data_IF_763467869476
#
_entry.id   IF_763467869476
#
_cell.length_a   1.000
_cell.length_b   1.000
_cell.length_c   1.000
_cell.angle_alpha   90.00
_cell.angle_beta   90.00
_cell.angle_gamma   90.00
#
_symmetry.space_group_name_H-M   'P 1'
#
loop_
_entity.id
_entity.type
_entity.pdbx_description
1 polymer ?
#
# COMPACT_ATOMS: atom_id res chain seq x y z
N UNK A 1 4.24 19.30 20.71
CA UNK A 1 3.35 19.13 19.33
C UNK A 1 3.80 18.10 18.71
N UNK A 2 3.01 17.44 18.56
CA UNK A 2 2.79 16.63 16.89
C UNK A 2 2.24 17.11 15.86
N UNK A 3 3.09 16.79 14.54
CA UNK A 3 2.42 17.59 13.24
C UNK A 3 2.03 16.51 12.24
N UNK A 4 0.82 16.79 11.44
CA UNK A 4 1.00 15.92 10.17
C UNK A 4 2.11 14.99 9.30
N UNK A 5 1.66 13.86 8.76
CA UNK A 5 3.24 13.73 7.87
C UNK A 5 2.05 13.31 6.33
N UNK A 6 3.27 12.63 5.12
CA UNK A 6 2.49 12.48 3.97
C UNK A 6 3.92 11.81 3.18
N UNK A 7 3.78 10.12 3.25
CA UNK A 7 4.16 9.61 2.67
C UNK A 7 3.67 8.52 1.29
N UNK A 8 4.65 8.78 0.73
CA UNK A 8 4.16 7.42 -0.77
C UNK A 8 4.60 6.35 -1.06
N UNK A 9 4.13 5.19 -1.40
CA UNK A 9 4.47 4.11 -1.85
C UNK A 9 4.29 3.28 -3.30
N UNK A 10 4.43 2.62 -3.54
CA UNK A 10 4.32 1.65 -4.42
C UNK A 10 3.19 0.84 -4.03
N UNK A 11 2.28 0.30 -4.74
CA UNK A 11 1.71 -1.16 -5.04
C UNK A 11 3.04 -2.23 -4.57
N UNK A 12 2.33 -3.36 -3.73
CA UNK A 12 3.09 -4.66 -3.71
C UNK A 12 4.71 -3.80 -3.13
N UNK A 13 4.83 -3.31 -2.62
CA UNK A 13 6.28 -2.42 -2.19
C UNK A 13 5.51 -2.25 -0.56
N UNK A 14 6.85 -2.44 0.40
CA UNK A 14 6.63 -1.67 1.52
C UNK A 14 7.68 -0.19 2.01
N UNK A 15 7.13 0.58 2.40
CA UNK A 15 7.33 1.58 2.80
C UNK A 15 8.31 1.23 4.32
N UNK A 16 8.96 1.97 4.12
CA UNK A 16 10.01 1.81 5.22
C UNK A 16 10.71 3.04 5.32
N UNK A 17 10.41 3.94 6.56
CA UNK A 17 10.80 4.88 6.96
C UNK A 17 11.80 5.02 8.41
N UNK A 18 13.06 5.09 8.41
CA UNK A 18 13.70 5.26 9.65
C UNK A 18 13.40 6.33 10.45
N UNK A 19 14.27 6.32 12.00
CA UNK A 19 13.57 7.08 12.80
C UNK A 19 14.36 8.41 12.45
N UNK A 20 13.95 9.93 12.95
CA UNK A 20 12.69 9.88 13.93
C UNK A 20 11.32 9.35 13.11
N UNK A 21 11.83 9.60 11.57
CA UNK A 21 10.23 8.76 10.86
C UNK A 21 9.09 9.99 11.32
N UNK A 22 7.86 9.71 11.54
CA UNK A 22 6.69 10.83 12.06
C UNK A 22 7.09 11.84 12.88
N UNK A 23 8.60 11.71 13.85
CA UNK A 23 8.16 12.42 15.41
C UNK A 23 9.07 13.94 14.85
N UNK A 24 9.98 13.27 13.09
CA UNK A 24 10.63 13.79 12.57
C UNK A 24 10.37 15.70 12.30
N UNK A 25 9.04 16.15 12.33
CA UNK A 25 9.02 17.39 12.38
C UNK A 25 8.02 17.63 13.40
N UNK A 26 7.99 16.72 15.25
CA UNK A 26 7.45 17.52 15.93
C UNK A 26 8.54 18.02 17.17
N UNK A 27 7.66 18.50 18.11
CA UNK A 27 8.72 19.64 18.53
C UNK A 27 8.13 19.28 20.06
N UNK A 28 8.82 19.56 21.08
CA UNK A 28 8.87 19.23 22.87
C UNK A 28 9.32 20.93 23.07
N UNK A 29 8.45 21.33 24.15
CA UNK A 29 8.70 22.94 24.15
C UNK A 29 9.67 22.75 25.06
N UNK A 30 10.25 22.01 26.55
CA UNK A 30 11.07 21.27 26.94
C UNK A 30 12.31 20.33 26.50
N UNK A 31 12.27 20.41 25.23
CA UNK A 31 12.98 20.15 24.75
C UNK A 31 13.13 18.01 24.95
N UNK A 32 12.87 17.37 25.55
CA UNK A 32 12.65 16.77 26.08
C UNK A 32 12.27 15.67 24.59
N UNK A 33 13.15 14.02 25.04
CA UNK A 33 13.01 12.87 23.81
C UNK A 33 11.58 12.43 23.52
N UNK A 34 10.63 12.42 22.19
CA UNK A 34 9.74 12.06 21.62
C UNK A 34 9.67 11.00 21.08
N UNK A 35 8.56 10.15 21.97
CA UNK A 35 8.29 8.71 21.52
C UNK A 35 6.74 8.84 20.40
N UNK A 36 6.58 8.31 19.75
CA UNK A 36 5.59 7.34 18.86
C UNK A 36 4.30 6.41 19.44
N UNK A 37 3.32 6.91 19.60
CA UNK A 37 2.04 6.08 20.00
C UNK A 37 0.84 6.00 19.21
N UNK A 38 0.80 4.98 18.36
CA UNK A 38 -0.15 4.52 17.75
C UNK A 38 -1.83 4.84 18.10
N UNK A 39 -2.81 5.77 17.55
CA UNK A 39 -3.89 5.88 18.09
C UNK A 39 -4.55 4.91 17.29
N UNK A 40 -4.63 5.17 16.02
CA UNK A 40 -5.81 4.34 14.69
C UNK A 40 -4.93 4.10 13.82
N UNK A 41 -5.05 2.51 13.66
CA UNK A 41 -4.11 1.68 12.48
C UNK A 41 -5.09 2.39 11.22
N UNK A 42 -4.30 1.80 9.95
CA UNK A 42 -4.79 1.96 8.49
C UNK A 42 -6.23 1.51 8.49
N UNK A 43 -6.52 1.29 7.05
CA UNK A 43 -7.38 0.85 6.98
C UNK A 43 -7.24 -0.32 6.10
N UNK A 44 -6.22 0.00 4.57
CA UNK A 44 -5.86 -0.38 3.60
C UNK A 44 -4.62 -1.03 3.47
N UNK A 45 -3.84 -1.15 4.67
CA UNK A 45 -2.36 -2.01 4.98
C UNK A 45 -2.39 -2.13 6.15
N UNK A 46 -1.08 -3.35 6.61
CA UNK A 46 -0.47 -3.44 7.80
C UNK A 46 0.74 -1.89 8.63
N UNK A 47 0.56 -1.64 9.52
CA UNK A 47 1.58 -0.96 9.83
C UNK A 47 2.49 -1.36 11.34
N UNK A 48 3.67 -1.27 11.31
CA UNK A 48 4.43 -1.25 12.34
C UNK A 48 4.78 -0.08 12.69
N UNK A 49 4.10 0.78 13.61
CA UNK A 49 5.13 1.64 14.23
C UNK A 49 6.26 1.32 15.81
N UNK A 50 7.25 2.07 15.37
CA UNK A 50 8.43 2.01 16.63
C UNK A 50 7.77 3.39 17.41
N UNK A 51 8.34 3.09 18.97
CA UNK A 51 8.47 4.22 19.65
C UNK A 51 9.44 5.29 19.55
N UNK A 52 10.44 5.19 18.42
CA UNK A 52 11.72 6.43 17.84
C UNK A 52 10.95 6.74 16.54
N UNK A 53 9.47 6.34 16.00
CA UNK A 53 8.96 7.19 14.67
C UNK A 53 9.46 7.01 14.41
N UNK A 54 10.09 5.68 13.88
CA UNK A 54 10.34 4.93 12.67
C UNK A 54 9.05 3.89 12.29
N UNK A 55 8.96 3.87 11.36
CA UNK A 55 7.35 2.84 11.02
C UNK A 55 7.65 2.33 9.74
N UNK A 56 7.41 0.31 9.45
CA UNK A 56 7.17 0.03 8.20
C UNK A 56 5.61 0.07 7.95
N UNK A 57 5.20 0.30 6.48
CA UNK A 57 3.91 -0.14 6.20
C UNK A 57 3.85 -0.62 5.03
N UNK A 58 2.56 -1.60 4.55
CA UNK A 58 2.36 -2.47 3.60
C UNK A 58 1.01 -2.55 2.96
N UNK A 59 1.03 -1.86 2.37
CA UNK A 59 -0.62 -2.12 1.50
C UNK A 59 -1.35 -3.55 1.33
N UNK A 60 -2.54 -3.10 0.99
CA UNK A 60 -3.09 -4.02 1.14
C UNK A 60 -2.72 -4.80 -0.57
N UNK A 61 -2.80 -6.24 -0.85
CA UNK A 61 -2.39 -6.72 -2.13
C UNK A 61 -3.88 -5.87 -2.91
N UNK A 62 -3.01 -5.46 -4.06
CA UNK A 62 -4.25 -4.80 -5.47
C UNK A 62 -4.67 -3.66 -4.92
N UNK A 63 -4.46 -2.90 -3.21
CA UNK A 63 -4.91 -1.46 -2.62
C UNK A 63 -4.04 -0.44 -3.74
N UNK A 64 -4.69 0.56 -4.22
CA UNK A 64 -4.65 1.85 -4.89
C UNK A 64 -4.96 2.77 -4.24
N UNK A 65 -4.68 4.32 -3.68
CA UNK A 65 -5.51 5.28 -3.20
C UNK A 65 -4.84 5.32 -1.73
N UNK A 66 -5.40 6.06 -1.37
CA UNK A 66 -4.96 7.07 0.31
C UNK A 66 -5.48 6.47 0.88
N UNK A 67 -4.31 6.04 2.12
CA UNK A 67 -4.66 4.90 2.89
C UNK A 67 -3.94 5.93 4.44
N UNK A 68 -4.63 6.12 5.83
CA UNK A 68 -4.01 7.13 6.80
C UNK A 68 -3.89 6.40 8.19
N UNK A 69 -3.54 6.69 9.35
CA UNK A 69 -3.27 6.34 10.25
C UNK A 69 -2.84 7.65 11.63
N UNK A 70 -3.24 7.26 12.31
CA UNK A 70 -3.15 8.31 13.11
C UNK A 70 -2.03 8.14 14.65
N UNK A 71 -1.61 9.44 14.92
CA UNK A 71 -0.77 9.08 16.08
C UNK A 71 -0.48 10.34 17.19
N UNK A 72 0.29 9.86 18.18
CA UNK A 72 0.74 11.27 19.22
C UNK A 72 2.07 10.49 19.71
N UNK A 73 2.87 12.10 19.99
CA UNK A 73 4.05 11.97 20.64
C UNK A 73 3.83 12.16 21.89
N UNK A 74 4.50 11.57 22.57
CA UNK A 74 4.64 11.11 24.15
C UNK A 74 6.50 11.70 24.35
N UNK A 75 6.52 12.87 25.38
CA UNK A 75 7.54 12.78 26.20
C UNK A 75 7.99 12.18 27.33
N UNK A 76 7.43 10.94 27.71
CA UNK A 76 7.46 10.37 29.09
C UNK A 76 6.37 10.86 30.13
N UNK A 77 5.77 12.06 29.51
CA UNK A 77 4.87 12.63 31.08
C UNK A 77 3.64 12.63 30.16
N UNK A 78 3.40 13.24 29.18
CA UNK A 78 2.19 14.02 28.20
C UNK A 78 2.06 13.28 26.83
N UNK A 79 1.13 13.14 26.36
CA UNK A 79 0.30 13.12 25.26
C UNK A 79 0.18 14.41 24.60
N UNK A 80 1.07 14.07 23.34
CA UNK A 80 0.18 15.79 22.38
C UNK A 80 -1.04 15.57 21.97
N UNK A 81 -1.29 16.42 20.78
CA UNK A 81 -2.41 16.46 20.14
C UNK A 81 -2.53 15.41 19.36
N UNK A 82 -3.23 14.77 18.25
CA UNK A 82 -3.18 13.85 17.64
C UNK A 82 -2.88 14.42 16.32
N UNK A 83 -1.98 13.58 15.79
CA UNK A 83 -1.64 13.73 14.21
C UNK A 83 -2.14 12.97 13.26
N UNK A 84 -2.21 13.09 12.27
CA UNK A 84 -2.33 12.15 10.68
C UNK A 84 -1.33 11.89 9.61
N UNK A 85 -1.04 10.90 9.68
CA UNK A 85 -0.10 10.12 8.55
C UNK A 85 -0.81 9.89 7.40
N UNK A 86 -0.52 10.60 6.27
CA UNK A 86 -1.29 10.45 4.82
C UNK A 86 -0.29 9.40 4.06
N UNK A 87 -0.69 8.10 3.82
CA UNK A 87 0.16 7.36 2.93
C UNK A 87 -0.40 7.50 1.63
N UNK A 88 0.26 7.60 0.49
CA UNK A 88 -0.53 7.53 -0.91
C UNK A 88 0.27 6.19 -1.50
N UNK A 89 -0.69 5.65 -2.09
CA UNK A 89 0.18 4.13 -3.02
C UNK A 89 -0.60 4.07 -4.08
N UNK A 90 0.73 4.42 -4.74
CA UNK A 90 0.20 3.97 -6.05
C UNK A 90 -0.13 2.88 -6.70
N UNK A 91 -0.75 2.72 -7.74
CA UNK A 91 -0.85 1.39 -8.83
C UNK A 91 0.43 1.39 -9.46
N UNK A 92 0.31 0.29 -9.66
CA UNK A 92 1.73 -0.46 -9.92
C UNK A 92 1.18 -1.40 -11.24
N UNK A 93 1.07 -1.32 -12.67
CA UNK A 93 0.87 -2.15 -13.71
C UNK A 93 1.11 -3.45 -14.16
N UNK A 94 0.33 -4.32 -13.95
CA UNK A 94 1.34 -5.90 -13.57
C UNK A 94 1.15 -6.40 -15.29
N UNK A 95 1.68 -7.41 -15.85
CA UNK A 95 1.51 -8.09 -16.59
C UNK A 95 0.12 -9.17 -16.57
N UNK A 96 -0.31 -9.44 -17.70
CA UNK A 96 -1.41 -10.20 -17.74
C UNK A 96 -0.62 -11.43 -17.71
N UNK A 97 -1.34 -12.75 -16.78
CA UNK A 97 -0.91 -14.15 -17.05
C UNK A 97 -1.72 -15.04 -17.87
N UNK A 98 -0.95 -15.58 -19.14
CA UNK A 98 -1.57 -16.00 -19.70
C UNK A 98 -1.69 -17.71 -19.24
N UNK A 99 -2.64 -18.41 -19.60
CA UNK A 99 -3.02 -19.83 -19.16
C UNK A 99 -3.21 -20.65 -20.35
N UNK A 100 -2.70 -21.88 -20.29
CA UNK A 100 -2.49 -22.58 -21.22
C UNK A 100 -4.08 -22.49 -22.42
N UNK A 101 -4.46 -22.29 -23.54
CA UNK A 101 -5.65 -22.83 -24.34
C UNK A 101 -5.34 -24.17 -25.03
N UNK A 102 -6.15 -25.48 -24.84
CA UNK A 102 -6.33 -26.46 -25.60
C UNK A 102 -7.57 -26.33 -26.68
N UNK A 103 -7.71 -26.38 -27.95
CA UNK A 103 -8.49 -26.60 -28.56
C UNK A 103 -8.24 -28.39 -29.72
N UNK A 104 -9.20 -29.16 -29.29
CA UNK A 104 -9.56 -30.14 -30.11
C UNK A 104 -10.53 -30.06 -31.32
N UNK A 105 -10.15 -30.28 -32.59
CA UNK A 105 -11.11 -30.40 -33.43
C UNK A 105 -10.70 -31.57 -34.35
N UNK A 106 -11.73 -32.14 -34.75
CA UNK A 106 -11.84 -33.17 -35.93
C UNK A 106 -10.72 -32.85 -37.17
N UNK A 107 -10.06 -33.37 -37.99
CA UNK A 107 -9.61 -33.48 -39.34
C UNK A 107 -11.08 -32.73 -40.07
N UNK A 108 -10.22 -31.96 -41.02
CA UNK A 108 -11.48 -31.12 -42.39
C UNK A 108 -12.57 -30.19 -41.54
N UNK A 109 -12.10 -29.61 -40.11
CA UNK A 109 -13.08 -29.14 -39.59
C UNK A 109 -12.32 -27.60 -39.41
N UNK A 110 -12.98 -26.68 -39.28
CA UNK A 110 -11.87 -25.19 -39.07
C UNK A 110 -12.64 -24.55 -37.89
N UNK A 111 -11.19 -24.20 -36.97
CA UNK A 111 -11.44 -23.72 -35.28
C UNK A 111 -11.98 -22.25 -35.33
N UNK A 112 -13.40 -22.31 -35.15
CA UNK A 112 -13.76 -20.84 -35.06
C UNK A 112 -13.58 -20.47 -33.80
N UNK A 113 -12.47 -20.18 -33.13
CA UNK A 113 -12.98 -19.10 -31.73
C UNK A 113 -13.48 -17.99 -31.64
N UNK A 114 -14.63 -18.33 -30.91
CA UNK A 114 -15.41 -17.23 -30.48
C UNK A 114 -14.46 -16.46 -29.55
N UNK A 115 -14.73 -14.88 -29.91
CA UNK A 115 -14.01 -13.83 -28.43
C UNK A 115 -14.47 -14.35 -27.48
N UNK A 116 -13.51 -14.48 -26.19
CA UNK A 116 -12.11 -13.62 -26.35
C UNK A 116 -11.13 -14.54 -27.18
N UNK A 117 -11.69 -15.75 -27.48
CA UNK A 117 -10.52 -16.72 -28.20
C UNK A 117 -9.16 -16.88 -26.84
N UNK A 118 -8.27 -17.21 -27.07
CA UNK A 118 -7.02 -17.59 -26.64
C UNK A 118 -6.93 -16.56 -24.65
N UNK A 119 -7.62 -15.85 -25.02
CA UNK A 119 -7.62 -14.91 -23.93
C UNK A 119 -8.64 -14.96 -22.45
N UNK A 120 -9.51 -15.71 -22.96
CA UNK A 120 -11.28 -16.55 -22.06
C UNK A 120 -10.16 -16.83 -20.62
N UNK A 121 -8.97 -17.09 -20.59
CA UNK A 121 -8.77 -18.04 -19.53
C UNK A 121 -7.13 -16.68 -19.07
N UNK A 122 -7.04 -16.32 -19.18
CA UNK A 122 -6.28 -15.20 -19.24
C UNK A 122 -6.68 -14.09 -18.20
N UNK A 123 -5.97 -13.72 -17.49
CA UNK A 123 -6.01 -12.98 -16.00
C UNK A 123 -5.30 -11.43 -16.15
N UNK A 124 -5.02 -10.27 -15.68
CA UNK A 124 -4.96 -9.00 -15.40
C UNK A 124 -4.96 -8.93 -14.15
N UNK A 125 -4.18 -8.52 -12.63
CA UNK A 125 -4.72 -8.24 -11.57
C UNK A 125 -5.15 -7.16 -11.02
N UNK A 126 -4.68 -6.32 -12.26
CA UNK A 126 -5.44 -4.46 -12.52
C UNK A 126 -6.64 -4.32 -13.25
N UNK A 127 -6.80 -5.71 -13.58
CA UNK A 127 -8.11 -5.42 -14.51
C UNK A 127 -8.16 -4.65 -15.88
N UNK A 128 -6.81 -4.57 -16.54
CA UNK A 128 -6.70 -4.22 -17.95
C UNK A 128 -7.72 -5.43 -18.72
N UNK A 129 -8.12 -4.35 -20.14
CA UNK A 129 -8.17 -5.44 -21.14
C UNK A 129 -7.11 -6.05 -22.11
N UNK A 130 -7.39 -7.44 -21.80
CA UNK A 130 -6.23 -8.00 -22.43
C UNK A 130 -6.36 -7.85 -24.04
N UNK A 131 -5.44 -7.75 -24.72
CA UNK A 131 -5.08 -7.57 -26.22
C UNK A 131 -4.37 -9.38 -27.09
N UNK A 132 -5.18 -10.05 -28.13
CA UNK A 132 -3.98 -11.19 -28.37
C UNK A 132 -3.29 -10.14 -29.64
#
# INVERSE_FOLDING_TARGET
MAANDSFSVNQDTTLTVGAPGVLGNDTDVDGDPLTAIVVSAPAHGALTLNANGGFSYTPAATYSGSDSFTYKANDGVADSNVATVTITVNGVNHAPVAVNDSYSIGEDTALTGAAPGVLGNDTDVNGNPLTA
#
